data_IF_922033955440
#
_entry.id   IF_922033955440
#
_cell.length_a   1.000
_cell.length_b   1.000
_cell.length_c   1.000
_cell.angle_alpha   90.00
_cell.angle_beta   90.00
_cell.angle_gamma   90.00
#
_symmetry.space_group_name_H-M   'P 1'
#
loop_
_entity.id
_entity.type
_entity.pdbx_description
1 polymer ?
#
# COMPACT_ATOMS: atom_id res chain seq x y z
N UNK A 1 5.54 32.61 50.02
CA UNK A 1 5.24 31.56 49.07
C UNK A 1 5.23 32.18 47.93
N UNK A 2 6.10 32.44 46.80
CA UNK A 2 5.92 33.02 45.52
C UNK A 2 5.06 31.95 44.56
N UNK A 3 4.40 32.62 44.15
CA UNK A 3 3.57 31.82 42.54
C UNK A 3 4.39 32.01 41.73
N UNK A 4 5.19 31.12 41.22
CA UNK A 4 5.66 30.87 39.86
C UNK A 4 4.53 31.19 38.67
N UNK A 5 4.23 32.26 38.05
CA UNK A 5 3.55 32.39 36.92
C UNK A 5 4.29 31.96 35.35
N UNK A 6 4.06 30.63 35.15
CA UNK A 6 4.44 29.92 33.62
C UNK A 6 4.08 30.78 32.61
N UNK A 7 5.09 31.16 32.31
CA UNK A 7 4.57 32.09 31.06
C UNK A 7 4.60 31.33 29.57
N UNK A 8 3.50 30.63 29.99
CA UNK A 8 2.87 30.41 28.48
C UNK A 8 3.71 31.12 27.25
N UNK A 9 4.48 30.07 26.56
CA UNK A 9 4.84 31.25 25.80
C UNK A 9 3.95 30.63 24.54
N UNK A 10 3.43 31.67 23.47
CA UNK A 10 2.30 31.24 22.22
C UNK A 10 3.15 30.43 21.21
N UNK A 11 3.32 29.37 21.61
CA UNK A 11 3.64 28.96 19.72
C UNK A 11 3.43 29.34 18.57
N UNK A 12 3.86 30.27 18.21
CA UNK A 12 3.34 30.75 16.82
C UNK A 12 2.42 30.03 15.64
N UNK A 13 1.27 30.02 15.88
CA UNK A 13 0.34 29.15 14.75
C UNK A 13 0.95 28.78 13.32
N UNK A 14 1.68 29.91 13.02
CA UNK A 14 2.58 29.92 11.77
C UNK A 14 3.81 29.27 11.82
N UNK A 15 3.98 28.04 12.42
CA UNK A 15 5.15 27.64 12.29
C UNK A 15 4.84 26.10 12.35
N UNK A 16 3.04 25.85 12.42
CA UNK A 16 2.92 24.62 12.18
C UNK A 16 2.20 24.58 10.50
N UNK A 17 2.08 25.93 10.28
CA UNK A 17 1.76 25.43 8.90
C UNK A 17 3.19 25.67 7.60
N UNK A 18 3.58 25.34 7.62
CA UNK A 18 5.18 25.42 7.42
C UNK A 18 5.38 24.39 6.41
N UNK A 19 4.35 22.89 6.50
CA UNK A 19 4.49 21.06 6.51
C UNK A 19 3.37 21.04 5.46
N UNK A 20 2.80 22.44 4.97
CA UNK A 20 1.62 22.48 3.86
C UNK A 20 1.99 21.88 2.42
N UNK A 21 3.34 21.60 2.03
CA UNK A 21 3.38 20.60 0.62
C UNK A 21 4.75 19.72 0.79
N UNK A 22 4.48 19.02 1.96
CA UNK A 22 5.22 17.64 1.73
C UNK A 22 4.12 16.47 1.16
N UNK A 23 5.08 16.11 -0.23
CA UNK A 23 4.76 14.49 -0.58
C UNK A 23 3.96 13.72 0.44
N UNK A 24 3.03 13.06 0.31
CA UNK A 24 2.63 11.72 1.03
C UNK A 24 3.74 10.58 1.02
N UNK A 25 4.57 9.86 1.76
CA UNK A 25 5.33 9.09 1.72
C UNK A 25 4.78 7.84 1.11
N UNK A 26 3.49 7.65 0.45
CA UNK A 26 2.90 6.93 0.08
C UNK A 26 2.90 7.07 -1.05
N UNK A 27 3.01 8.00 -2.28
CA UNK A 27 3.36 8.26 -3.72
C UNK A 27 4.96 7.88 -3.75
N UNK A 28 5.87 7.87 -2.91
CA UNK A 28 6.61 7.25 -3.09
C UNK A 28 6.88 5.76 -3.08
N UNK A 29 6.19 5.16 -1.81
CA UNK A 29 6.02 3.67 -2.05
C UNK A 29 5.31 3.07 -3.08
N UNK A 30 4.27 3.80 -3.61
CA UNK A 30 3.71 3.40 -5.01
C UNK A 30 4.21 2.77 -6.16
N UNK A 31 5.26 3.89 -6.02
CA UNK A 31 6.60 3.27 -7.26
C UNK A 31 6.94 1.64 -7.53
N UNK A 32 6.86 1.18 -5.81
CA UNK A 32 7.18 -0.62 -5.88
C UNK A 32 6.41 -1.70 -6.83
N UNK A 33 4.98 -0.37 -7.45
CA UNK A 33 4.25 -1.34 -8.20
C UNK A 33 4.69 -1.42 -9.81
N UNK A 34 5.62 -0.64 -9.83
CA UNK A 34 6.52 -0.46 -11.33
C UNK A 34 7.34 -1.74 -11.37
N UNK A 35 7.93 -2.32 -10.17
CA UNK A 35 8.53 -3.66 -10.22
C UNK A 35 8.03 -4.44 -11.15
N UNK A 36 6.33 -4.81 -10.30
CA UNK A 36 5.18 -5.61 -10.84
C UNK A 36 4.91 -5.57 -12.48
N UNK A 37 4.89 -4.24 -12.99
CA UNK A 37 4.94 -3.82 -14.12
C UNK A 37 6.68 -4.49 -14.98
N UNK A 38 7.32 -3.97 -15.04
CA UNK A 38 9.03 -4.86 -15.81
C UNK A 38 8.87 -6.12 -15.52
N UNK A 39 8.43 -6.69 -14.52
CA UNK A 39 8.51 -8.12 -14.55
C UNK A 39 7.37 -8.78 -15.08
N UNK A 40 6.26 -8.16 -14.67
CA UNK A 40 4.98 -8.61 -15.87
C UNK A 40 5.34 -8.23 -17.23
N UNK A 41 5.75 -7.41 -18.15
CA UNK A 41 6.55 -7.44 -19.18
C UNK A 41 7.25 -8.82 -19.39
N UNK A 42 8.37 -8.93 -18.63
CA UNK A 42 9.21 -9.32 -18.91
C UNK A 42 8.63 -11.43 -18.84
N UNK A 43 7.42 -11.40 -18.20
CA UNK A 43 7.14 -13.09 -18.04
C UNK A 43 6.09 -12.87 -18.88
N UNK A 44 5.65 -12.07 -20.26
CA UNK A 44 4.39 -11.94 -20.88
C UNK A 44 2.83 -11.76 -20.07
N UNK A 45 2.88 -11.45 -18.95
CA UNK A 45 1.60 -10.94 -18.24
C UNK A 45 1.23 -9.73 -18.24
N UNK A 46 0.81 -9.40 -20.24
CA UNK A 46 0.88 -8.17 -20.75
C UNK A 46 -0.53 -7.29 -19.83
N UNK A 47 -1.39 -8.10 -19.40
CA UNK A 47 -2.75 -7.71 -18.87
C UNK A 47 -2.28 -7.55 -17.48
N UNK A 48 -1.50 -8.21 -16.59
CA UNK A 48 -1.38 -7.95 -15.42
C UNK A 48 -0.45 -6.28 -15.62
N UNK A 49 0.39 -6.20 -16.25
CA UNK A 49 1.37 -5.76 -16.06
C UNK A 49 0.55 -3.74 -16.26
N UNK A 50 -0.41 -4.74 -17.58
CA UNK A 50 -1.66 -3.12 -17.75
C UNK A 50 -1.94 -2.52 -16.30
N UNK A 51 -2.22 -3.68 -15.40
CA UNK A 51 -3.45 -3.49 -14.52
C UNK A 51 -2.91 -3.22 -13.30
N UNK A 52 -1.13 -3.46 -13.07
CA UNK A 52 -0.47 -2.75 -12.74
C UNK A 52 0.08 -1.19 -12.72
N UNK A 53 -0.01 -1.09 -14.05
CA UNK A 53 -0.11 0.38 -14.26
C UNK A 53 -0.73 1.37 -13.98
N UNK A 54 -2.16 0.88 -14.41
CA UNK A 54 -3.14 1.29 -13.91
C UNK A 54 -3.51 1.89 -12.23
N UNK A 55 -3.01 0.85 -11.48
CA UNK A 55 -2.76 1.05 -10.25
C UNK A 55 -2.09 1.86 -9.25
N UNK A 56 -0.62 2.03 -10.06
CA UNK A 56 0.72 3.05 -9.79
C UNK A 56 0.07 4.56 -10.06
N UNK A 57 -0.72 4.46 -11.66
CA UNK A 57 -1.60 6.10 -12.09
C UNK A 57 -2.47 6.35 -10.94
N UNK A 58 -3.30 5.15 -10.85
CA UNK A 58 -4.44 6.08 -9.29
C UNK A 58 -3.87 6.33 -8.21
N UNK A 59 -2.76 5.09 -7.87
CA UNK A 59 -2.38 5.55 -6.47
C UNK A 59 -1.72 6.68 -6.33
N UNK A 60 -0.71 6.94 -7.46
CA UNK A 60 0.17 8.24 -7.29
C UNK A 60 -1.39 9.72 -7.21
N UNK A 61 -1.98 9.60 -8.12
CA UNK A 61 -3.33 10.53 -7.85
C UNK A 61 -3.80 10.76 -6.51
N UNK A 62 -4.21 9.67 -6.23
CA UNK A 62 -4.87 9.35 -4.69
C UNK A 62 -4.37 10.21 -3.76
N UNK A 63 -3.18 9.66 -3.82
CA UNK A 63 -2.16 10.41 -2.76
C UNK A 63 -1.45 11.59 -2.51
N UNK A 64 -1.50 12.14 -3.87
CA UNK A 64 -1.34 13.27 -4.30
C UNK A 64 -2.61 14.63 -4.10
N UNK A 65 -3.96 13.93 -4.48
CA UNK A 65 -5.06 14.74 -4.60
C UNK A 65 -6.15 13.87 -4.13
N UNK A 66 -6.08 13.90 -2.62
CA UNK A 66 -7.32 12.91 -1.80
C UNK A 66 -8.20 13.47 -1.98
N UNK A 67 -9.33 12.80 -2.97
CA UNK A 67 -10.90 13.08 -3.09
C UNK A 67 -11.84 12.10 -2.70
N UNK A 68 -12.51 11.87 -2.65
CA UNK A 68 -14.01 10.85 -2.93
C UNK A 68 -13.80 9.86 -3.96
N UNK A 69 -13.91 10.84 -5.44
CA UNK A 69 -13.63 9.78 -6.79
C UNK A 69 -12.36 9.51 -7.10
N UNK A 70 -11.47 10.10 -6.33
CA UNK A 70 -9.73 9.33 -6.64
C UNK A 70 -9.71 8.33 -5.67
N UNK A 71 -10.19 8.19 -4.55
CA UNK A 71 -10.14 6.91 -3.69
C UNK A 71 -10.70 5.59 -4.33
N UNK A 72 -12.46 6.01 -4.65
CA UNK A 72 -13.39 4.70 -5.30
C UNK A 72 -12.23 4.39 -6.89
N UNK A 73 -11.72 5.37 -7.72
CA UNK A 73 -10.96 4.66 -8.73
C UNK A 73 -9.94 4.08 -8.23
N UNK A 74 -8.96 4.08 -7.55
CA UNK A 74 -8.15 3.80 -6.48
C UNK A 74 -8.63 2.31 -5.60
N UNK A 75 -9.34 2.40 -5.27
CA UNK A 75 -9.79 0.80 -4.65
C UNK A 75 -10.34 0.22 -6.05
N UNK A 76 -11.00 0.70 -6.82
CA UNK A 76 -11.68 -0.41 -8.11
C UNK A 76 -10.29 -0.82 -8.65
N UNK A 77 -9.41 0.13 -9.25
CA UNK A 77 -7.92 -0.52 -9.32
C UNK A 77 -7.27 -2.15 -8.57
N UNK A 78 -6.97 -1.57 -7.44
CA UNK A 78 -7.03 -2.15 -6.37
C UNK A 78 -7.15 -3.49 -6.25
N UNK A 79 -8.81 -3.94 -6.47
CA UNK A 79 -9.60 -4.76 -6.40
C UNK A 79 -8.86 -6.05 -7.97
N UNK A 80 -9.21 -4.65 -8.75
CA UNK A 80 -9.07 -5.62 -10.75
C UNK A 80 -7.86 -6.22 -10.16
N UNK A 81 -6.65 -5.70 -9.70
CA UNK A 81 -5.26 -6.54 -9.35
C UNK A 81 -5.85 -7.47 -8.68
N UNK A 82 -6.22 -7.39 -8.15
CA UNK A 82 -6.31 -8.73 -6.65
C UNK A 82 -7.46 -9.65 -7.52
N UNK A 83 -8.16 -9.50 -8.01
CA UNK A 83 -9.42 -10.58 -8.58
C UNK A 83 -8.42 -11.27 -9.70
N UNK A 84 -7.61 -10.51 -10.54
CA UNK A 84 -7.07 -11.07 -11.78
C UNK A 84 -5.53 -11.81 -11.23
N UNK A 85 -5.37 -10.62 -9.81
CA UNK A 85 -3.62 -11.79 -9.50
C UNK A 85 -4.24 -13.11 -8.90
N UNK A 86 -5.86 -13.35 -8.19
CA UNK A 86 -6.38 -14.23 -7.14
C UNK A 86 -6.33 -15.59 -8.83
N UNK A 87 -6.78 -15.16 -10.07
CA UNK A 87 -6.98 -15.89 -10.83
C UNK A 87 -5.67 -16.67 -11.70
N UNK A 88 -4.76 -15.97 -11.52
CA UNK A 88 -3.44 -16.36 -12.46
C UNK A 88 -2.43 -17.07 -11.22
N UNK A 89 -2.44 -16.71 -9.53
CA UNK A 89 -2.49 -17.80 -8.87
C UNK A 89 -2.72 -18.96 -8.59
N UNK A 90 -4.40 -19.16 -8.93
CA UNK A 90 -5.28 -20.46 -8.86
C UNK A 90 -4.75 -21.27 -10.23
N UNK A 91 -4.29 -20.42 -11.35
CA UNK A 91 -3.89 -21.35 -12.52
C UNK A 91 -2.50 -21.99 -12.26
N UNK A 92 -1.68 -21.01 -11.57
CA UNK A 92 -0.10 -21.27 -11.80
C UNK A 92 0.31 -22.27 -10.24
N UNK A 93 -0.64 -22.30 -9.25
CA UNK A 93 0.04 -22.44 -8.10
C UNK A 93 0.19 -24.67 -8.21
N UNK A 94 1.33 -24.37 -8.00
CA UNK A 94 1.49 -26.07 -7.74
C UNK A 94 2.02 -26.47 -6.71
N UNK A 95 2.09 -27.64 -6.13
CA UNK A 95 2.55 -28.14 -5.29
C UNK A 95 3.11 -29.69 -4.94
N UNK A 96 4.15 -29.63 -6.04
CA UNK A 96 4.41 -30.59 -6.44
C UNK A 96 5.83 -30.62 -5.31
N UNK A 97 6.69 -29.74 -5.57
CA UNK A 97 8.10 -29.53 -4.45
C UNK A 97 8.35 -28.44 -3.75
N UNK A 98 9.18 -29.07 -2.40
CA UNK A 98 9.10 -28.12 -1.30
C UNK A 98 9.12 -26.61 -1.53
N UNK A 99 9.69 -25.61 -2.58
CA UNK A 99 9.98 -24.69 -3.06
C UNK A 99 8.67 -24.17 -3.51
N UNK A 100 7.70 -25.17 -4.37
CA UNK A 100 5.88 -24.87 -4.56
C UNK A 100 5.25 -24.09 -3.12
N UNK A 101 5.33 -24.72 -2.61
CA UNK A 101 4.96 -25.06 -1.35
C UNK A 101 5.11 -23.95 -1.01
N UNK A 102 6.34 -23.66 -0.70
CA UNK A 102 6.95 -22.62 0.39
C UNK A 102 6.19 -21.19 0.02
N UNK A 103 6.27 -21.07 -1.79
CA UNK A 103 5.82 -19.96 -2.79
C UNK A 103 4.49 -19.43 -2.56
N UNK A 104 3.70 -20.61 -2.66
CA UNK A 104 2.34 -20.61 -2.11
C UNK A 104 2.04 -20.04 -0.66
N UNK A 105 2.18 -21.05 0.63
CA UNK A 105 2.36 -19.88 2.06
C UNK A 105 3.03 -18.78 2.01
N UNK A 106 4.03 -18.11 1.22
CA UNK A 106 4.58 -16.99 1.26
C UNK A 106 3.37 -16.41 0.79
N UNK A 107 2.89 -16.38 -0.76
CA UNK A 107 2.21 -15.40 -1.24
C UNK A 107 1.04 -15.34 0.10
N UNK A 108 0.24 -16.47 -0.12
CA UNK A 108 -1.12 -15.91 1.36
C UNK A 108 -0.69 -15.26 2.41
N UNK A 109 0.23 -15.64 3.16
CA UNK A 109 1.19 -14.74 4.38
C UNK A 109 1.02 -12.93 3.85
N UNK A 110 1.57 -12.81 2.79
CA UNK A 110 1.27 -11.67 2.20
C UNK A 110 0.25 -11.27 2.20
N UNK A 111 -0.86 -11.58 1.45
CA UNK A 111 -2.44 -11.14 1.62
C UNK A 111 -2.94 -11.15 2.61
N UNK A 112 -2.69 -11.97 3.31
CA UNK A 112 -3.42 -12.31 5.03
C UNK A 112 -2.86 -10.98 5.83
N UNK A 113 -1.38 -10.60 5.35
CA UNK A 113 -0.64 -9.22 6.22
C UNK A 113 -1.59 -8.30 5.75
N UNK A 114 -1.73 -8.05 4.52
CA UNK A 114 -2.52 -7.17 4.45
C UNK A 114 -3.99 -6.66 4.55
N UNK A 115 -4.85 -7.71 4.74
CA UNK A 115 -5.97 -7.74 5.21
C UNK A 115 -5.64 -7.18 7.04
N UNK A 116 -4.96 -7.39 7.81
CA UNK A 116 -4.63 -7.37 8.82
C UNK A 116 -4.24 -6.11 8.75
N UNK A 117 -3.55 -5.54 7.94
CA UNK A 117 -2.77 -4.06 8.20
C UNK A 117 -3.72 -3.10 8.15
N UNK A 118 -4.73 -3.40 7.33
CA UNK A 118 -6.16 -2.40 6.46
C UNK A 118 -7.02 -2.56 7.44
N UNK A 119 -7.89 -3.39 7.23
CA UNK A 119 -9.30 -3.84 7.69
C UNK A 119 -9.28 -3.96 9.14
N UNK A 120 -7.87 -4.90 10.11
CA UNK A 120 -7.88 -4.83 11.50
C UNK A 120 -7.35 -3.31 11.98
N UNK A 121 -6.63 -2.82 11.20
CA UNK A 121 -6.02 -1.29 11.67
C UNK A 121 -7.04 -0.67 11.35
N UNK A 122 -8.28 -0.58 10.66
CA UNK A 122 -9.37 0.43 10.52
C UNK A 122 -10.29 0.46 11.66
N UNK A 123 -10.46 -0.98 12.14
CA UNK A 123 -11.69 -1.34 13.15
C UNK A 123 -11.26 -0.47 14.94
N UNK A 124 -9.48 -0.50 14.76
CA UNK A 124 -8.64 -0.51 15.87
C UNK A 124 -8.58 0.66 15.93
N UNK A 125 -8.77 1.75 14.82
CA UNK A 125 -8.05 2.86 14.85
C UNK A 125 -6.50 2.93 15.10
N UNK A 126 -5.68 1.70 14.64
CA UNK A 126 -4.22 1.30 14.80
C UNK A 126 -3.66 1.06 13.01
N UNK A 127 -2.38 0.65 13.30
CA UNK A 127 -1.52 0.48 12.15
C UNK A 127 -1.85 1.62 10.68
N UNK A 128 -2.56 1.65 9.72
CA UNK A 128 -2.46 2.14 8.50
C UNK A 128 -3.77 2.96 9.08
N UNK A 129 -4.63 3.24 10.20
CA UNK A 129 -5.83 4.31 10.63
C UNK A 129 -5.43 4.41 12.07
N UNK A 130 -3.55 4.67 12.13
CA UNK A 130 -3.49 5.25 13.16
C UNK A 130 -3.75 6.95 13.05
N UNK A 131 -4.42 7.37 14.65
CA UNK A 131 -4.16 8.85 14.25
C UNK A 131 -3.07 9.54 13.70
N UNK A 132 -1.87 9.42 14.45
CA UNK A 132 -0.75 9.64 13.81
C UNK A 132 -0.47 9.41 12.26
N UNK A 133 -0.88 10.37 11.03
CA UNK A 133 -0.60 10.33 10.01
C UNK A 133 0.75 10.05 9.40
N UNK A 134 1.72 9.98 10.05
CA UNK A 134 2.99 9.89 9.78
C UNK A 134 3.57 8.13 9.72
N UNK A 135 2.71 7.44 11.29
CA UNK A 135 2.61 6.11 11.22
C UNK A 135 1.56 5.47 10.47
N UNK A 136 0.36 6.15 10.43
CA UNK A 136 -0.37 5.49 9.20
C UNK A 136 0.16 5.25 8.11
N UNK A 137 0.50 6.36 7.27
CA UNK A 137 1.16 6.25 6.23
C UNK A 137 2.73 5.25 6.00
N UNK A 138 3.38 5.26 7.35
CA UNK A 138 4.39 4.02 7.08
C UNK A 138 3.81 2.53 6.85
N UNK A 139 2.61 2.10 7.88
CA UNK A 139 2.25 1.37 7.57
C UNK A 139 1.70 0.47 6.13
N UNK A 140 0.82 1.93 5.77
CA UNK A 140 0.56 1.88 4.12
C UNK A 140 1.70 1.65 2.92
N UNK A 141 2.58 2.11 3.61
CA UNK A 141 3.83 1.57 3.02
C UNK A 141 3.91 0.19 2.94
N UNK A 142 4.02 -0.30 4.09
CA UNK A 142 4.35 -1.47 4.52
C UNK A 142 3.09 -2.50 3.60
N UNK A 143 1.93 -1.95 3.47
CA UNK A 143 0.97 -2.64 2.39
C UNK A 143 1.26 -2.49 0.82
N UNK A 144 2.14 -1.54 0.14
CA UNK A 144 2.34 -1.72 -0.43
C UNK A 144 3.49 -2.43 -0.90
N UNK A 145 4.53 -2.90 0.07
CA UNK A 145 5.87 -3.75 -0.27
C UNK A 145 4.86 -5.21 -0.46
N UNK A 146 3.98 -5.55 0.80
CA UNK A 146 3.53 -7.13 0.83
C UNK A 146 2.89 -7.27 -0.38
N UNK A 147 1.90 -6.12 -1.07
CA UNK A 147 1.28 -6.60 -2.02
C UNK A 147 1.92 -6.71 -3.32
N UNK A 148 3.32 -5.95 -3.70
CA UNK A 148 4.12 -5.75 -4.44
C UNK A 148 4.83 -7.32 -4.36
N UNK A 149 5.15 -7.72 -3.44
CA UNK A 149 6.27 -8.46 -3.20
C UNK A 149 4.91 -9.76 -3.52
N UNK A 150 4.03 -9.91 -2.58
CA UNK A 150 2.96 -11.18 -3.48
C UNK A 150 2.89 -11.39 -4.49
N UNK A 151 2.33 -10.09 -5.39
CA UNK A 151 2.07 -10.28 -6.40
C UNK A 151 3.43 -10.19 -7.46
N UNK A 152 4.31 -10.18 -7.48
CA UNK A 152 5.57 -10.64 -7.94
C UNK A 152 6.28 -12.22 -7.85
N UNK A 153 5.37 -13.08 -6.46
CA UNK A 153 5.83 -14.42 -6.02
C UNK A 153 4.01 -14.52 -6.76
N UNK A 154 2.95 -14.54 -7.27
CA UNK A 154 2.61 -14.96 -8.48
C UNK A 154 2.83 -14.73 -9.62
N UNK A 155 4.07 -13.77 -10.13
CA UNK A 155 4.26 -14.16 -11.79
C UNK A 155 5.60 -14.92 -11.55
N UNK A 156 6.23 -15.23 -10.58
CA UNK A 156 7.19 -16.81 -10.68
C UNK A 156 6.82 -17.52 -10.46
N UNK A 157 5.65 -18.09 -9.57
CA UNK A 157 4.83 -19.44 -9.75
C UNK A 157 4.48 -19.80 -11.02
#
# INVERSE_FOLDING_TARGET
MSLQQNVLFPIDSKIIDLDDKKISINVYSSMLFLINVIIGYKYKYNLYATLFTILWITSVIYHNNSNIYTYYIDQIAIFTVVCYGSYIFSKNSKWDTVMDKSMVVFNISTFLGTIILYHYGKITNTMCADPCKRKGQLYHCLIHLLTSAGHLMIMLL
#
